data_IF_665455286639
#
_entry.id   IF_665455286639
#
_cell.length_a   1.000
_cell.length_b   1.000
_cell.length_c   1.000
_cell.angle_alpha   90.00
_cell.angle_beta   90.00
_cell.angle_gamma   90.00
#
_symmetry.space_group_name_H-M   'P 1'
#
loop_
_entity.id
_entity.type
_entity.pdbx_description
1 polymer ?
#
# COMPACT_ATOMS: atom_id res chain seq x y z
N UNK A 1 -3.05 4.49 -11.26
CA UNK A 1 -2.59 4.58 -9.70
C UNK A 1 -1.21 3.81 -9.50
N UNK A 2 -0.40 4.42 -8.80
CA UNK A 2 0.66 3.87 -8.52
C UNK A 2 1.42 3.32 -6.83
N UNK A 3 1.26 2.02 -6.30
CA UNK A 3 1.50 2.03 -4.86
C UNK A 3 2.82 1.88 -4.82
N UNK A 4 2.83 2.32 -3.52
CA UNK A 4 4.35 2.88 -3.01
C UNK A 4 4.50 2.25 -1.80
N UNK A 5 5.35 1.19 -1.62
CA UNK A 5 5.19 0.46 -0.24
C UNK A 5 6.70 0.77 0.65
N UNK A 6 6.80 0.96 1.62
CA UNK A 6 8.09 1.32 2.00
C UNK A 6 8.00 0.81 4.07
N UNK A 7 9.01 -0.62 4.07
CA UNK A 7 9.31 -1.43 4.49
C UNK A 7 10.05 -0.15 6.07
N UNK A 8 9.25 -0.71 7.00
CA UNK A 8 9.63 0.22 8.28
C UNK A 8 10.88 -0.31 9.22
N UNK A 9 9.96 -2.17 9.16
CA UNK A 9 11.39 -2.69 10.18
C UNK A 9 11.09 -4.30 9.77
N UNK A 10 12.31 -5.06 10.00
CA UNK A 10 12.06 -6.53 9.71
C UNK A 10 12.41 -7.59 11.12
N UNK A 11 11.52 -8.13 11.70
CA UNK A 11 11.51 -8.65 12.73
C UNK A 11 11.67 -10.28 12.78
N UNK A 12 12.86 -11.12 13.13
CA UNK A 12 12.61 -12.51 13.21
C UNK A 12 12.00 -12.66 14.43
N UNK A 13 10.89 -13.74 14.29
CA UNK A 13 9.57 -14.25 15.54
C UNK A 13 9.64 -15.40 15.81
N UNK A 14 10.39 -16.18 15.19
CA UNK A 14 10.66 -17.78 15.44
C UNK A 14 11.06 -18.45 14.89
N UNK A 15 10.50 -19.61 15.09
CA UNK A 15 10.53 -20.52 13.41
C UNK A 15 10.24 -20.71 12.32
N UNK A 16 10.64 -21.03 11.59
CA UNK A 16 9.61 -21.51 10.27
C UNK A 16 10.67 -22.29 9.35
N UNK A 17 9.54 -23.51 8.79
CA UNK A 17 10.50 -24.67 8.03
C UNK A 17 11.04 -23.95 6.61
N UNK A 18 11.17 -22.33 5.86
CA UNK A 18 11.80 -22.31 5.03
C UNK A 18 12.91 -21.36 5.30
N UNK A 19 14.05 -22.29 5.99
CA UNK A 19 15.44 -21.84 6.53
C UNK A 19 15.59 -21.72 8.28
N UNK A 20 14.36 -21.89 8.95
CA UNK A 20 14.52 -22.30 10.40
C UNK A 20 14.32 -20.81 11.45
N UNK A 21 14.39 -19.97 10.51
CA UNK A 21 13.50 -18.66 10.74
C UNK A 21 12.14 -18.30 10.21
N UNK A 22 11.34 -17.53 10.76
CA UNK A 22 10.17 -16.42 10.55
C UNK A 22 10.34 -15.02 10.60
N UNK A 23 10.12 -14.69 9.62
CA UNK A 23 9.87 -12.87 9.62
C UNK A 23 8.56 -12.16 10.00
N UNK A 24 8.52 -11.13 10.48
CA UNK A 24 7.25 -10.16 10.58
C UNK A 24 8.04 -8.56 9.79
N UNK A 25 7.65 -8.37 8.77
CA UNK A 25 7.44 -7.33 7.79
C UNK A 25 6.23 -6.48 8.53
N UNK A 26 7.22 -5.11 8.95
CA UNK A 26 6.09 -3.82 9.19
C UNK A 26 6.63 -2.87 8.20
N UNK A 27 5.56 -2.20 7.57
CA UNK A 27 5.27 -1.64 6.40
C UNK A 27 4.17 -0.25 6.30
N UNK A 28 4.35 0.28 5.72
CA UNK A 28 3.18 1.56 5.24
C UNK A 28 3.11 1.37 3.71
N UNK A 29 1.90 1.16 3.50
CA UNK A 29 1.83 1.57 1.77
C UNK A 29 0.60 2.83 1.95
N UNK A 30 1.20 3.27 0.42
CA UNK A 30 0.46 4.86 0.20
C UNK A 30 0.16 4.49 -1.60
N UNK A 31 -0.66 5.45 -1.69
CA UNK A 31 -0.83 5.50 -3.59
C UNK A 31 -0.68 6.62 -3.95
N UNK A 32 -0.38 6.95 -5.02
CA UNK A 32 0.14 7.93 -6.06
C UNK A 32 -0.75 7.97 -7.33
N UNK A 33 -1.60 9.15 -7.16
CA UNK A 33 -2.41 9.07 -8.70
C UNK A 33 -1.65 10.42 -9.59
N UNK A 34 -1.10 9.24 -10.62
CA UNK A 34 -0.56 9.82 -11.87
C UNK A 34 -1.64 10.92 -12.28
N UNK A 35 -2.70 10.11 -12.82
CA UNK A 35 -3.50 11.50 -13.79
C UNK A 35 -4.69 11.30 -13.46
N UNK A 36 -5.51 12.37 -12.81
CA UNK A 36 -6.60 12.21 -12.74
C UNK A 36 -7.68 12.98 -14.00
N UNK A 37 -8.95 12.25 -14.46
CA UNK A 37 -9.85 12.83 -15.61
C UNK A 37 -10.16 14.57 -14.86
N UNK A 38 -10.47 15.05 -16.08
CA UNK A 38 -10.55 16.33 -15.21
C UNK A 38 -11.83 16.48 -15.04
N UNK A 39 -12.85 15.37 -15.92
CA UNK A 39 -14.36 15.79 -15.79
C UNK A 39 -14.49 15.39 -13.86
N UNK A 40 -13.75 14.63 -13.29
CA UNK A 40 -13.49 13.97 -11.58
C UNK A 40 -13.09 15.16 -10.82
N UNK A 41 -12.22 16.30 -11.38
CA UNK A 41 -11.66 17.48 -10.50
C UNK A 41 -12.67 18.40 -10.53
N UNK A 42 -13.69 18.72 -11.87
CA UNK A 42 -14.52 19.57 -11.82
C UNK A 42 -15.53 19.14 -11.15
N UNK A 43 -15.80 17.80 -10.81
CA UNK A 43 -16.58 17.34 -9.59
C UNK A 43 -16.39 17.54 -8.29
N UNK A 44 -15.45 17.79 -8.22
CA UNK A 44 -15.06 18.27 -6.83
C UNK A 44 -14.37 19.60 -6.43
N UNK A 45 -14.11 20.69 -7.45
CA UNK A 45 -13.38 21.54 -7.10
C UNK A 45 -14.21 23.13 -6.42
N UNK A 46 -15.60 22.59 -5.95
CA UNK A 46 -16.25 23.62 -5.19
C UNK A 46 -16.43 22.83 -3.83
N UNK A 47 -15.85 21.47 -3.63
CA UNK A 47 -16.21 21.10 -2.16
C UNK A 47 -15.49 21.09 -1.26
N UNK A 48 -15.55 20.82 0.10
CA UNK A 48 -15.10 21.18 1.29
C UNK A 48 -14.20 20.04 1.46
N UNK A 49 -13.06 20.84 2.40
CA UNK A 49 -12.13 19.67 2.94
C UNK A 49 -12.46 18.87 3.67
N UNK A 50 -12.57 17.28 4.06
CA UNK A 50 -13.16 16.98 5.10
C UNK A 50 -12.32 17.16 6.54
N UNK A 51 -12.89 16.85 7.73
CA UNK A 51 -11.96 17.37 9.04
C UNK A 51 -11.70 15.68 9.16
N UNK A 52 -10.49 14.85 8.89
CA UNK A 52 -10.39 13.42 9.00
C UNK A 52 -11.02 12.96 7.59
N UNK A 53 -11.16 11.61 8.08
CA UNK A 53 -11.68 10.48 6.83
C UNK A 53 -13.63 10.53 6.77
N UNK A 54 -14.12 10.86 5.47
CA UNK A 54 -15.23 10.68 5.34
C UNK A 54 -16.24 9.57 5.96
N UNK A 55 -17.15 10.13 5.98
CA UNK A 55 -17.85 9.12 6.77
C UNK A 55 -19.29 8.34 5.81
N UNK A 56 -19.05 9.44 4.45
CA UNK A 56 -20.13 9.19 3.81
C UNK A 56 -19.43 9.34 2.17
N UNK A 57 -20.45 8.99 1.30
CA UNK A 57 -19.92 9.49 0.13
C UNK A 57 -18.81 8.99 -1.01
N UNK A 58 -18.65 7.08 -0.09
CA UNK A 58 -17.83 6.67 -0.21
C UNK A 58 -18.24 5.69 -1.79
N UNK A 59 -17.75 5.17 -3.14
CA UNK A 59 -18.08 4.35 -4.12
C UNK A 59 -16.77 3.24 -4.17
N UNK A 60 -17.35 2.35 -4.66
CA UNK A 60 -16.15 1.07 -4.82
C UNK A 60 -15.89 0.71 -5.82
N UNK A 61 -14.71 1.08 -6.40
CA UNK A 61 -14.57 0.61 -7.84
C UNK A 61 -13.65 -0.09 -8.27
N UNK A 62 -13.99 0.04 -9.02
CA UNK A 62 -12.57 -1.54 -10.05
C UNK A 62 -11.00 -1.04 -9.94
N UNK A 63 -10.67 -2.12 -9.21
CA UNK A 63 -8.83 -1.58 -9.84
C UNK A 63 -8.67 -2.67 -11.44
N UNK A 64 -8.42 -1.91 -12.33
CA UNK A 64 -8.48 -2.04 -13.82
C UNK A 64 -7.06 -2.54 -13.85
N UNK A 65 -6.00 -2.16 -13.67
CA UNK A 65 -4.74 -2.69 -13.67
C UNK A 65 -3.65 -1.79 -12.68
N UNK A 66 -2.92 -2.89 -12.29
CA UNK A 66 -1.48 -2.82 -11.25
C UNK A 66 -0.90 -3.16 -11.37
N UNK A 67 0.48 -2.54 -10.84
CA UNK A 67 1.69 -3.40 -10.77
C UNK A 67 2.16 -3.57 -9.45
N UNK A 68 2.85 -4.48 -8.98
CA UNK A 68 3.03 -4.41 -7.10
C UNK A 68 3.98 -3.89 -6.83
N UNK A 69 3.72 -3.09 -5.69
CA UNK A 69 5.09 -2.78 -4.97
C UNK A 69 6.41 -3.22 -3.87
N UNK A 70 7.31 -3.68 -4.85
CA UNK A 70 8.38 -4.73 -4.49
C UNK A 70 8.94 -4.14 -3.85
N UNK A 71 9.48 -4.56 -2.46
CA UNK A 71 10.71 -4.29 -1.51
C UNK A 71 11.48 -5.71 -1.64
N UNK A 72 12.76 -5.47 -1.17
CA UNK A 72 14.20 -6.85 -1.08
C UNK A 72 14.66 -5.74 -0.25
N UNK A 73 15.29 -6.58 0.75
CA UNK A 73 16.03 -6.16 1.74
C UNK A 73 16.96 -7.13 2.44
N UNK A 74 18.30 -6.95 2.70
CA UNK A 74 18.77 -7.87 3.23
C UNK A 74 18.52 -7.79 4.80
N UNK A 75 18.67 -8.82 6.00
CA UNK A 75 18.22 -8.99 7.14
C UNK A 75 18.98 -10.01 7.88
N UNK A 76 19.90 -9.36 8.75
CA UNK A 76 20.22 -10.62 9.60
C UNK A 76 19.28 -11.24 10.54
N UNK A 77 19.98 -13.00 11.00
CA UNK A 77 18.80 -13.52 11.66
C UNK A 77 20.11 -14.54 12.69
N UNK A 78 19.38 -15.54 13.59
CA UNK A 78 20.20 -16.29 14.25
C UNK A 78 20.20 -17.46 13.42
N UNK A 79 20.14 -17.37 12.32
CA UNK A 79 20.66 -18.18 11.05
C UNK A 79 21.28 -18.22 9.94
N UNK A 80 21.88 -16.20 10.34
CA UNK A 80 22.78 -16.48 8.80
C UNK A 80 21.84 -14.78 8.31
N UNK A 81 22.28 -14.12 7.32
CA UNK A 81 21.17 -13.82 5.92
C UNK A 81 20.10 -13.43 5.62
N UNK A 82 19.55 -13.36 5.14
CA UNK A 82 18.03 -13.72 4.46
C UNK A 82 18.05 -12.19 3.28
N UNK A 83 17.20 -12.93 2.41
CA UNK A 83 17.17 -11.96 1.80
C UNK A 83 15.30 -11.72 1.93
N UNK A 84 14.63 -10.57 2.39
CA UNK A 84 13.16 -10.60 2.85
C UNK A 84 12.72 -9.99 1.52
N UNK A 85 11.96 -10.59 1.40
CA UNK A 85 10.68 -9.31 -0.33
C UNK A 85 9.47 -9.68 0.39
N UNK A 86 8.97 -8.33 0.73
CA UNK A 86 7.68 -7.57 0.41
C UNK A 86 7.29 -7.23 -0.74
N UNK A 87 6.35 -7.95 -0.96
CA UNK A 87 5.13 -7.84 -2.45
C UNK A 87 3.85 -6.74 -1.97
N UNK A 88 3.82 -5.56 -2.39
CA UNK A 88 2.29 -5.16 -2.00
C UNK A 88 1.20 -5.68 -2.67
N UNK A 89 0.33 -5.23 -2.73
CA UNK A 89 -0.86 -4.86 -4.17
C UNK A 89 -1.89 -4.88 -3.02
N UNK A 90 -2.77 -3.81 -3.85
CA UNK A 90 -4.26 -3.20 -3.89
C UNK A 90 -5.23 -4.18 -3.96
N UNK A 91 -6.37 -4.39 -3.22
CA UNK A 91 -7.07 -5.44 -3.29
C UNK A 91 -8.21 -5.24 -3.23
N UNK A 92 -8.60 -3.80 -2.85
CA UNK A 92 -9.82 -3.16 -3.31
C UNK A 92 -9.60 -1.36 -3.33
N UNK A 93 -10.42 -0.79 -4.00
CA UNK A 93 -10.24 0.98 -3.93
C UNK A 93 -11.75 1.28 -3.63
N UNK A 94 -11.87 2.26 -3.28
CA UNK A 94 -12.75 3.03 -3.34
C UNK A 94 -12.55 4.54 -3.36
N UNK A 95 -13.69 5.34 -4.00
CA UNK A 95 -13.40 6.88 -4.49
C UNK A 95 -14.42 7.81 -3.51
N UNK A 96 -14.29 9.03 -3.07
CA UNK A 96 -15.23 9.87 -2.45
C UNK A 96 -15.30 11.12 -3.68
N UNK A 97 -16.12 11.35 -4.19
CA UNK A 97 -16.76 12.91 -4.58
C UNK A 97 -17.21 13.67 -4.00
N UNK A 98 -17.83 13.75 -3.12
CA UNK A 98 -18.50 14.39 -2.18
C UNK A 98 -17.45 15.50 -1.39
N UNK A 99 -16.09 15.19 -1.22
CA UNK A 99 -15.35 15.97 -0.87
C UNK A 99 -13.91 16.17 -1.71
N UNK A 100 -13.09 17.35 -1.42
CA UNK A 100 -11.92 17.20 -2.58
C UNK A 100 -10.84 17.05 -0.90
N UNK A 101 -9.39 16.30 -1.59
CA UNK A 101 -8.34 16.98 -0.93
C UNK A 101 -8.01 17.89 -0.97
N UNK A 102 -7.20 18.56 0.03
CA UNK A 102 -6.24 19.79 -0.24
C UNK A 102 -5.45 20.44 -1.72
N UNK A 103 -5.31 19.07 -2.69
CA UNK A 103 -5.23 19.51 -3.73
C UNK A 103 -6.19 19.32 -4.89
N UNK A 104 -6.85 19.87 -4.58
CA UNK A 104 -8.54 19.82 -5.78
C UNK A 104 -8.56 18.63 -6.11
N UNK A 105 -8.41 17.11 -5.14
CA UNK A 105 -8.40 16.06 -5.94
C UNK A 105 -9.81 15.27 -5.17
N UNK A 106 -10.10 14.11 -5.93
CA UNK A 106 -11.16 13.14 -5.24
C UNK A 106 -10.40 12.73 -4.42
N UNK A 107 -11.04 12.13 -3.14
CA UNK A 107 -10.30 11.18 -2.18
C UNK A 107 -10.05 9.95 -3.02
N UNK A 108 -9.25 8.91 -3.31
CA UNK A 108 -9.26 7.68 -2.79
C UNK A 108 -8.39 7.10 -1.94
N UNK A 109 -9.20 5.93 -1.69
CA UNK A 109 -8.68 4.77 -0.48
C UNK A 109 -8.10 3.30 -1.06
N UNK A 110 -7.24 3.08 -0.68
CA UNK A 110 -7.22 1.43 -1.10
C UNK A 110 -6.91 0.58 0.07
N UNK A 111 -7.33 -0.47 0.05
CA UNK A 111 -7.16 -1.75 0.62
C UNK A 111 -6.05 -2.61 -0.11
N UNK A 112 -4.55 -2.54 0.88
CA UNK A 112 -3.67 -3.13 0.15
C UNK A 112 -3.20 -4.48 1.10
N UNK A 113 -2.80 -6.06 0.63
CA UNK A 113 -2.19 -6.92 1.34
C UNK A 113 -0.59 -6.87 1.42
N UNK A 114 0.12 -7.63 1.97
CA UNK A 114 1.65 -7.93 2.00
C UNK A 114 1.56 -8.90 1.91
N UNK A 115 2.26 -9.25 0.91
CA UNK A 115 2.69 -10.46 0.18
C UNK A 115 4.74 -10.79 0.96
N UNK A 116 4.39 -11.56 2.06
CA UNK A 116 6.09 -11.89 2.64
C UNK A 116 6.75 -12.83 2.07
N UNK A 117 7.52 -13.01 1.91
CA UNK A 117 8.39 -13.91 1.37
C UNK A 117 10.06 -13.97 1.99
N UNK A 118 10.74 -14.91 2.36
CA UNK A 118 11.88 -14.63 2.36
C UNK A 118 12.64 -16.41 1.75
N UNK A 119 14.41 -15.94 1.67
CA UNK A 119 14.84 -17.12 1.34
C UNK A 119 16.82 -16.44 2.34
N UNK A 120 17.32 -17.59 2.45
CA UNK A 120 18.70 -17.28 2.54
C UNK A 120 19.84 -16.91 1.68
N UNK A 121 20.59 -16.11 2.24
CA UNK A 121 21.55 -15.63 1.75
C UNK A 121 23.31 -16.37 1.56
N UNK A 122 23.53 -17.13 0.74
CA UNK A 122 24.80 -18.10 0.76
C UNK A 122 25.59 -17.16 2.10
#
# INVERSE_FOLDING_TARGET
>A
MTLVTYVLNVKETGFSPYGGVNFVVESITGITIERIPEELKEKVKDKTIPNGVPQDGWEIIDIKDQKPAIVELETESSKGKFMVRAETEAVMASRNLNYRTPSNEPWYSVLSINKVSWRPLK
#
